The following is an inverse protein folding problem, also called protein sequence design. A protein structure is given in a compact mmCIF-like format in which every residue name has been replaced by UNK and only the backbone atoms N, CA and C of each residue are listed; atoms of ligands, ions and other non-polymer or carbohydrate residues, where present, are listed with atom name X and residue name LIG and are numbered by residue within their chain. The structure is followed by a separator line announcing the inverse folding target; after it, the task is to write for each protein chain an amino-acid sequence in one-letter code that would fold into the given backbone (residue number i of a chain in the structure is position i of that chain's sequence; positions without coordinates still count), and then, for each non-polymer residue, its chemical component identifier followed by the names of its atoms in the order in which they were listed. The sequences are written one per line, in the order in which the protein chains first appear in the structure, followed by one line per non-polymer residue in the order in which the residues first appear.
data_IF_995070709336
#
_entry.id   IF_995070709336
#
_cell.length_a   1.000
_cell.length_b   1.000
_cell.length_c   1.000
_cell.angle_alpha   90.00
_cell.angle_beta   90.00
_cell.angle_gamma   90.00
#
_symmetry.space_group_name_H-M   'P 1'
#
loop_
_entity.id
_entity.type
_entity.pdbx_description
1 polymer ?
#
# COMPACT_ATOMS: atom_id res chain seq x y z
N UNK A 1 -19.50 0.67 12.59
CA UNK A 1 -20.34 0.28 11.98
C UNK A 1 -18.87 -0.50 10.37
N UNK A 2 -17.99 -0.13 10.94
CA UNK A 2 -16.90 -0.86 10.22
C UNK A 2 -17.13 -2.82 10.60
N UNK A 3 -17.73 -3.10 11.43
CA UNK A 3 -18.31 -4.47 11.59
C UNK A 3 -19.01 -5.32 10.94
N UNK A 4 -19.45 -4.60 9.74
CA UNK A 4 -20.94 -5.07 8.82
C UNK A 4 -19.98 -5.97 7.63
N UNK A 5 -18.70 -5.48 8.12
CA UNK A 5 -17.90 -6.44 6.26
C UNK A 5 -17.53 -7.80 6.94
N UNK A 6 -18.21 -8.51 8.05
CA UNK A 6 -18.77 -9.95 8.59
C UNK A 6 -19.07 -10.90 7.51
N UNK A 7 -18.76 -11.24 6.01
CA UNK A 7 -18.69 -12.70 5.37
C UNK A 7 -19.11 -13.31 6.39
N UNK A 8 -19.86 -14.41 6.29
CA UNK A 8 -19.94 -15.31 7.42
C UNK A 8 -19.01 -16.25 6.73
N UNK A 9 -17.50 -16.43 7.41
CA UNK A 9 -16.29 -17.62 7.02
C UNK A 9 -17.29 -19.12 6.64
N UNK A 10 -18.80 -19.09 6.62
CA UNK A 10 -19.09 -20.40 5.66
C UNK A 10 -19.05 -20.14 4.59
N UNK A 11 -19.18 -19.26 3.67
CA UNK A 11 -19.33 -19.00 2.40
C UNK A 11 -18.17 -18.88 1.26
N UNK A 12 -17.11 -18.75 2.14
CA UNK A 12 -15.85 -18.65 1.33
C UNK A 12 -14.91 -20.13 1.43
N UNK A 13 -14.25 -20.75 0.18
CA UNK A 13 -13.36 -22.13 -0.27
C UNK A 13 -12.56 -22.11 0.70
N UNK A 14 -12.18 -22.93 1.75
CA UNK A 14 -11.07 -23.52 2.36
C UNK A 14 -9.83 -22.76 2.19
N UNK A 15 -9.37 -23.33 0.95
CA UNK A 15 -8.02 -22.20 0.47
C UNK A 15 -7.74 -20.93 0.71
N UNK A 16 -9.22 -20.27 0.56
CA UNK A 16 -9.25 -18.24 0.60
C UNK A 16 -9.65 -18.26 2.01
N UNK A 17 -10.19 -19.41 2.50
CA UNK A 17 -10.20 -19.10 4.43
C UNK A 17 -8.24 -18.18 5.08
N UNK A 18 -7.83 -19.71 4.77
CA UNK A 18 -5.94 -19.90 4.97
C UNK A 18 -5.58 -18.91 4.21
N UNK A 19 -5.44 -18.79 3.24
CA UNK A 19 -4.35 -17.66 2.60
C UNK A 19 -5.51 -16.15 3.00
N UNK A 20 -6.61 -16.11 3.49
CA UNK A 20 -6.64 -14.62 4.21
C UNK A 20 -6.32 -14.64 6.01
N UNK A 21 -6.21 -15.60 6.46
CA UNK A 21 -5.55 -15.74 7.61
C UNK A 21 -4.05 -15.82 7.50
N UNK A 22 -3.88 -16.08 6.64
CA UNK A 22 -2.01 -15.85 6.87
C UNK A 22 -2.00 -14.16 6.16
N UNK A 23 -2.31 -13.64 5.37
CA UNK A 23 -2.21 -12.69 5.10
C UNK A 23 -2.33 -11.52 6.61
N UNK A 24 -3.45 -11.87 7.73
CA UNK A 24 -3.63 -11.31 8.63
C UNK A 24 -2.67 -11.36 9.70
N UNK A 25 -2.23 -12.51 9.61
CA UNK A 25 -1.10 -12.94 10.62
C UNK A 25 0.47 -11.78 9.67
N UNK A 26 0.82 -11.98 9.07
CA UNK A 26 1.72 -11.63 8.48
C UNK A 26 1.70 -9.75 8.75
N UNK A 27 0.12 -9.38 8.64
CA UNK A 27 0.13 -7.71 8.32
C UNK A 27 0.16 -7.52 9.81
N UNK A 28 -0.45 -8.49 11.08
CA UNK A 28 -0.13 -8.20 12.63
C UNK A 28 1.49 -8.23 12.61
N UNK A 29 2.26 -9.22 12.26
CA UNK A 29 3.58 -9.21 12.35
C UNK A 29 4.25 -7.96 12.07
N UNK A 30 3.96 -7.77 10.72
CA UNK A 30 4.89 -6.41 10.08
C UNK A 30 4.19 -5.42 10.52
N UNK A 31 3.02 -4.97 11.34
CA UNK A 31 3.26 -3.54 12.02
C UNK A 31 3.88 -3.66 13.57
N UNK A 32 3.80 -4.87 14.08
CA UNK A 32 4.28 -5.03 15.97
C UNK A 32 5.71 -4.54 14.99
N UNK A 33 6.12 -4.93 14.22
CA UNK A 33 7.86 -4.54 13.55
C UNK A 33 8.01 -3.90 13.73
N UNK A 34 7.40 -3.12 12.52
CA UNK A 34 7.19 -1.28 12.14
C UNK A 34 7.63 -0.63 13.29
N UNK A 35 6.77 -1.06 14.42
CA UNK A 35 6.88 -0.04 15.41
C UNK A 35 7.69 -0.10 16.03
N UNK A 36 8.63 -1.38 16.64
CA UNK A 36 9.96 -1.42 17.38
C UNK A 36 10.92 -0.85 16.58
N UNK A 37 10.96 -1.56 15.16
CA UNK A 37 11.80 -0.86 14.40
C UNK A 37 12.52 1.01 14.30
N UNK A 38 10.91 1.41 14.45
CA UNK A 38 10.44 2.67 14.45
C UNK A 38 11.63 3.27 15.76
N UNK A 39 10.90 2.41 16.32
CA UNK A 39 11.54 3.34 18.41
C UNK A 39 12.87 2.65 18.23
N UNK A 40 13.45 1.86 17.69
CA UNK A 40 14.75 1.80 17.29
C UNK A 40 15.82 2.56 16.76
N UNK A 41 15.00 3.23 15.96
CA UNK A 41 15.76 4.32 14.89
C UNK A 41 15.79 5.81 15.60
N UNK A 42 14.89 6.03 16.79
CA UNK A 42 15.26 7.62 17.54
C UNK A 42 16.53 7.59 17.54
N UNK A 43 17.54 7.10 18.18
CA UNK A 43 18.92 7.41 18.67
C UNK A 43 19.03 8.21 17.23
N UNK A 44 19.39 7.55 16.29
CA UNK A 44 19.49 8.06 14.60
C UNK A 44 19.32 9.51 14.22
N UNK A 45 17.84 9.96 14.88
CA UNK A 45 17.57 11.08 14.31
C UNK A 45 17.82 11.97 15.88
N UNK A 46 18.32 11.60 16.51
CA UNK A 46 18.93 13.10 17.61
C UNK A 46 20.07 13.05 17.67
N UNK A 47 20.89 12.16 16.74
CA UNK A 47 22.28 12.18 16.02
C UNK A 47 22.43 14.10 15.19
N UNK A 48 23.47 15.20 15.63
CA UNK A 48 23.76 15.80 15.42
C UNK A 48 25.12 16.32 15.62
N UNK A 49 25.53 17.03 14.62
CA UNK A 49 27.30 17.17 14.64
C UNK A 49 27.34 18.37 15.58
N UNK A 50 26.18 19.07 16.10
CA UNK A 50 26.81 19.81 17.15
C UNK A 50 26.24 19.66 19.14
N UNK A 51 26.33 18.44 18.94
CA UNK A 51 26.33 17.67 20.47
C UNK A 51 27.70 17.60 21.21
N UNK A 52 28.31 17.69 22.48
CA UNK A 52 29.18 17.51 23.07
C UNK A 52 29.53 16.11 22.88
N UNK A 53 31.14 15.95 23.08
CA UNK A 53 31.32 14.61 22.24
C UNK A 53 31.49 13.34 23.11
N UNK A 54 31.09 13.39 24.79
CA UNK A 54 30.45 12.33 25.44
C UNK A 54 29.11 12.00 24.92
N UNK A 55 28.47 12.35 24.67
CA UNK A 55 26.72 12.93 24.04
C UNK A 55 27.17 11.82 22.57
N UNK A 56 27.87 12.12 21.94
CA UNK A 56 28.02 11.50 20.40
C UNK A 56 28.57 10.40 20.52
N UNK A 57 29.32 9.92 21.53
CA UNK A 57 29.97 8.81 21.71
C UNK A 57 28.72 7.36 22.34
N UNK A 58 27.89 8.20 23.36
CA UNK A 58 26.81 7.14 23.68
C UNK A 58 25.60 6.68 22.70
N UNK A 59 25.94 7.73 21.86
CA UNK A 59 24.27 7.46 20.48
C UNK A 59 24.89 7.10 19.71
N UNK A 60 26.54 6.89 19.49
CA UNK A 60 27.39 6.20 18.36
C UNK A 60 27.21 4.34 18.76
N UNK A 61 27.49 4.43 20.34
CA UNK A 61 27.09 2.75 20.30
C UNK A 61 25.52 2.42 20.33
N UNK A 62 24.86 3.48 20.66
CA UNK A 62 23.09 3.32 20.95
C UNK A 62 23.26 2.98 19.51
N UNK A 63 23.32 3.58 18.23
CA UNK A 63 23.11 3.55 16.81
C UNK A 63 23.68 2.01 16.56
N UNK A 64 24.59 2.11 17.18
CA UNK A 64 25.39 0.47 16.37
C UNK A 64 24.31 -1.14 16.98
N UNK A 65 24.19 -0.81 18.31
CA UNK A 65 23.44 -1.73 18.91
C UNK A 65 21.84 -2.08 18.46
N UNK A 66 21.49 -0.48 18.16
CA UNK A 66 19.95 -0.68 17.46
C UNK A 66 19.97 -0.89 16.26
N UNK A 67 20.80 -0.61 15.58
CA UNK A 67 21.34 -1.12 14.31
C UNK A 67 21.01 -2.69 13.86
N UNK A 68 21.77 -3.47 14.65
CA UNK A 68 21.67 -4.92 14.69
C UNK A 68 20.11 -5.60 15.12
N UNK A 69 19.72 -4.74 16.66
CA UNK A 69 18.32 -5.08 16.71
C UNK A 69 17.69 -5.30 15.76
N UNK A 70 17.49 -3.72 14.54
CA UNK A 70 16.50 -3.79 13.74
C UNK A 70 16.89 -4.88 12.56
N UNK A 71 18.07 -5.13 12.37
CA UNK A 71 18.32 -6.09 11.58
C UNK A 71 17.63 -7.70 11.56
N UNK A 72 17.77 -8.00 12.85
CA UNK A 72 17.47 -9.01 13.56
C UNK A 72 15.71 -9.13 13.54
N UNK A 73 14.95 -8.12 13.69
CA UNK A 73 13.47 -7.70 13.54
C UNK A 73 13.12 -7.25 12.02
N UNK A 74 13.66 -6.65 11.45
CA UNK A 74 13.07 -6.73 9.94
C UNK A 74 13.68 -7.94 8.76
N UNK A 75 14.60 -8.74 9.26
CA UNK A 75 14.58 -10.33 8.74
C UNK A 75 13.46 -11.22 8.28
N UNK A 76 12.59 -11.11 9.59
CA UNK A 76 11.69 -12.19 9.16
C UNK A 76 10.16 -11.29 8.59
N UNK A 77 9.90 -10.04 8.70
CA UNK A 77 9.43 -9.39 8.25
C UNK A 77 9.74 -9.26 6.01
N UNK A 78 11.09 -9.14 6.24
CA UNK A 78 11.21 -9.61 4.52
C UNK A 78 11.05 -11.19 4.07
N UNK A 79 11.52 -12.29 4.97
CA UNK A 79 11.80 -13.34 4.30
C UNK A 79 10.38 -13.96 4.36
N UNK A 80 9.15 -13.54 5.53
CA UNK A 80 8.21 -14.26 5.53
C UNK A 80 6.79 -13.11 5.55
N UNK A 81 6.85 -11.97 5.66
CA UNK A 81 5.81 -11.16 5.75
C UNK A 81 5.71 -10.63 3.77
N UNK A 82 6.77 -10.39 3.52
CA UNK A 82 6.91 -9.82 1.94
C UNK A 82 6.37 -10.69 1.07
N UNK A 83 6.39 -12.35 1.80
CA UNK A 83 6.55 -13.44 0.39
C UNK A 83 5.71 -13.34 -0.33
N UNK A 84 4.50 -12.68 -0.28
CA UNK A 84 3.22 -12.42 -1.42
C UNK A 84 3.67 -11.18 -2.54
N UNK A 85 5.06 -10.66 -2.13
CA UNK A 85 5.35 -9.68 -3.40
C UNK A 85 6.69 -10.44 -4.13
N UNK A 86 7.46 -10.93 -3.48
CA UNK A 86 8.32 -11.83 -3.70
C UNK A 86 7.72 -12.91 -4.68
N UNK A 87 6.80 -13.45 -4.71
CA UNK A 87 6.24 -14.59 -5.16
C UNK A 87 5.15 -13.58 -6.81
N UNK A 88 4.73 -12.49 -6.26
CA UNK A 88 4.14 -11.81 -7.60
C UNK A 88 5.10 -11.43 -8.40
N UNK A 89 6.16 -10.75 -7.57
CA UNK A 89 7.74 -10.06 -8.83
C UNK A 89 7.65 -11.28 -9.73
N UNK A 90 8.03 -12.65 -8.78
CA UNK A 90 8.31 -13.65 -9.95
C UNK A 90 7.91 -14.28 -10.96
N UNK A 91 6.73 -13.81 -10.67
CA UNK A 91 5.71 -14.74 -11.63
C UNK A 91 5.30 -13.59 -12.28
N UNK A 92 5.66 -12.34 -12.16
CA UNK A 92 5.70 -11.19 -13.71
C UNK A 92 6.70 -11.29 -14.25
N UNK A 93 7.90 -11.51 -13.99
CA UNK A 93 8.96 -11.75 -14.76
C UNK A 93 9.06 -12.86 -15.51
N UNK A 94 8.35 -14.23 -14.87
CA UNK A 94 8.53 -15.59 -15.42
C UNK A 94 7.59 -15.17 -16.64
N UNK A 95 6.78 -14.21 -16.69
CA UNK A 95 5.74 -14.32 -17.85
C UNK A 95 5.90 -13.08 -18.57
N UNK A 96 7.22 -12.43 -18.36
CA UNK A 96 7.59 -11.27 -19.36
C UNK A 96 6.93 -9.94 -19.60
N UNK A 97 6.11 -9.87 -18.11
CA UNK A 97 5.43 -8.74 -17.79
C UNK A 97 5.90 -8.24 -17.02
N UNK A 98 5.78 -6.52 -17.01
CA UNK A 98 6.41 -5.91 -15.34
C UNK A 98 4.91 -5.94 -14.57
N UNK A 99 4.51 -5.94 -13.71
CA UNK A 99 3.81 -5.69 -12.77
C UNK A 99 3.56 -5.09 -11.55
N UNK A 100 2.57 -4.46 -10.86
CA UNK A 100 3.23 -3.39 -9.80
C UNK A 100 4.44 -3.90 -8.51
N UNK A 101 4.04 -5.50 -8.66
CA UNK A 101 4.88 -6.26 -7.44
C UNK A 101 6.69 -6.04 -8.15
N UNK A 102 6.64 -5.84 -8.85
CA UNK A 102 8.30 -5.83 -9.69
C UNK A 102 9.13 -4.41 -9.11
N UNK A 103 8.63 -3.62 -9.15
CA UNK A 103 9.54 -2.28 -8.53
C UNK A 103 9.25 -2.22 -7.05
N UNK A 104 7.98 -2.61 -6.42
CA UNK A 104 7.94 -2.66 -5.11
C UNK A 104 9.13 -3.57 -4.63
N UNK A 105 9.52 -4.75 -5.12
CA UNK A 105 9.87 -5.60 -4.49
C UNK A 105 11.96 -4.71 -4.95
N UNK A 106 12.20 -4.65 -6.12
CA UNK A 106 13.25 -4.05 -6.13
C UNK A 106 13.37 -2.45 -5.04
N UNK A 107 12.37 -1.77 -4.78
CA UNK A 107 12.59 -0.97 -3.47
C UNK A 107 13.08 -1.27 -2.19
N UNK A 108 12.29 -2.76 -2.09
CA UNK A 108 12.77 -3.42 -0.87
C UNK A 108 13.96 -3.93 -0.30
N UNK A 109 14.82 -4.36 -1.81
CA UNK A 109 15.88 -4.77 -2.33
C UNK A 109 16.69 -3.42 -1.99
N UNK A 110 16.43 -2.99 -2.98
CA UNK A 110 16.85 -1.78 -2.82
C UNK A 110 17.53 -0.26 -1.74
N UNK A 111 16.82 -0.85 -0.67
CA UNK A 111 17.05 -0.03 0.55
C UNK A 111 17.30 -1.31 1.71
N UNK A 112 17.06 -2.16 1.71
CA UNK A 112 17.57 -3.13 2.35
C UNK A 112 18.96 -4.16 2.03
N UNK A 113 19.20 -4.21 1.49
CA UNK A 113 20.63 -4.40 0.83
C UNK A 113 21.82 -3.45 1.47
N UNK A 114 21.67 -2.13 1.50
CA UNK A 114 22.63 -1.22 1.76
C UNK A 114 22.72 -1.32 2.91
N UNK A 115 21.30 -0.85 3.63
CA UNK A 115 21.39 -0.66 5.37
C UNK A 115 21.86 -1.98 5.90
N UNK A 116 21.90 -3.35 5.37
CA UNK A 116 22.60 -4.63 5.91
C UNK A 116 24.08 -4.60 5.83
N UNK A 117 24.50 -3.22 4.76
CA UNK A 117 25.95 -3.48 4.45
C UNK A 117 26.40 -2.36 5.50
N UNK A 118 25.72 -1.59 5.68
CA UNK A 118 25.97 -0.27 6.60
C UNK A 118 26.16 -0.49 8.36
N UNK A 119 25.11 -1.84 8.53
CA UNK A 119 24.94 -2.09 9.96
C UNK A 119 26.25 -3.15 9.78
N UNK A 120 27.13 -4.56 9.30
CA UNK A 120 28.02 -4.92 9.15
C UNK A 120 29.12 -3.73 9.00
N UNK A 121 29.36 -2.75 8.63
CA UNK A 121 30.55 -2.17 8.12
C UNK A 121 30.72 -0.77 9.50
N UNK A 122 29.66 -0.95 9.90
CA UNK A 122 29.67 -0.02 11.23
C UNK A 122 29.09 1.76 11.03
N UNK A 123 29.48 1.99 9.87
CA UNK A 123 29.42 2.81 8.92
C UNK A 123 28.42 3.31 8.63
N UNK A 124 27.36 4.52 8.07
CA UNK A 124 26.45 4.83 6.82
C UNK A 124 25.24 4.98 7.50
N UNK A 125 23.84 5.15 7.05
CA UNK A 125 22.64 4.99 6.86
C UNK A 125 21.99 3.99 6.87
N UNK A 126 20.78 3.86 7.83
CA UNK A 126 20.44 2.49 7.69
C UNK A 126 18.78 2.70 8.07
N UNK A 127 18.35 1.91 7.37
CA UNK A 127 16.50 2.44 6.45
C UNK A 127 15.98 1.01 6.68
N UNK A 128 16.32 0.45 7.82
CA UNK A 128 15.13 -0.95 7.92
C UNK A 128 13.84 -0.48 8.34
N UNK A 129 13.72 0.51 9.37
CA UNK A 129 12.25 1.19 9.41
C UNK A 129 11.59 1.34 8.44
N UNK A 130 12.23 2.04 7.08
CA UNK A 130 11.12 2.27 5.70
C UNK A 130 10.92 1.56 5.34
N UNK A 131 11.73 0.18 5.00
CA UNK A 131 11.24 -0.87 4.69
C UNK A 131 10.29 -1.85 5.25
N UNK A 132 10.76 -2.02 6.85
CA UNK A 132 9.45 -2.44 7.44
C UNK A 132 8.05 -1.62 7.15
N UNK A 133 7.93 -0.32 7.51
CA UNK A 133 6.83 0.70 7.12
C UNK A 133 6.63 0.50 5.88
N UNK A 134 6.65 0.19 4.80
CA UNK A 134 6.64 0.16 3.24
C UNK A 134 6.14 -1.25 3.58
N UNK A 135 6.51 -2.35 4.00
CA UNK A 135 5.97 -3.88 3.86
C UNK A 135 4.68 -3.89 4.75
N UNK A 136 4.40 -3.20 6.16
CA UNK A 136 3.19 -3.26 6.59
C UNK A 136 2.13 -2.34 6.08
N UNK A 137 2.47 -1.37 5.52
CA UNK A 137 1.23 -0.43 4.36
C UNK A 137 1.23 -1.02 3.47
N UNK A 138 1.85 -1.52 2.37
CA UNK A 138 1.70 -2.33 1.59
C UNK A 138 0.85 -3.86 1.70
N UNK A 139 0.96 -4.69 2.75
CA UNK A 139 0.24 -5.72 3.55
C UNK A 139 -1.04 -5.35 4.00
N UNK A 140 -1.55 -3.65 4.56
CA UNK A 140 -2.54 -3.28 4.65
C UNK A 140 -3.53 -3.16 4.02
N UNK A 141 -3.08 -2.23 2.56
CA UNK A 141 -3.66 -1.88 1.36
C UNK A 141 -3.66 -3.21 0.43
N UNK A 142 -2.95 -4.22 0.44
CA UNK A 142 -3.07 -5.57 -0.03
C UNK A 142 -4.57 -6.25 0.51
N UNK A 143 -4.69 -6.20 1.74
CA UNK A 143 -5.49 -7.03 2.86
C UNK A 143 -6.80 -6.39 2.82
N UNK A 144 -6.99 -4.99 2.50
CA UNK A 144 -7.90 -3.86 2.33
C UNK A 144 -8.17 -4.34 1.30
N UNK A 145 -7.95 -4.66 0.09
CA UNK A 145 -8.27 -4.90 -1.39
C UNK A 145 -8.50 -6.14 -1.72
N UNK A 146 -7.81 -7.11 -0.91
CA UNK A 146 -8.34 -8.78 -0.86
C UNK A 146 -9.95 -8.64 -0.56
N UNK A 147 -10.56 -8.01 0.57
CA UNK A 147 -11.47 -7.83 1.83
C UNK A 147 -12.41 -7.54 0.69
N UNK A 148 -12.56 -6.38 -0.30
CA UNK A 148 -13.38 -5.41 -0.80
C UNK A 148 -13.60 -6.08 -2.19
N UNK A 149 -12.49 -6.85 -2.85
CA UNK A 149 -12.84 -8.05 -3.85
C UNK A 149 -13.58 -9.13 -3.53
N UNK A 150 -13.24 -9.66 -2.54
CA UNK A 150 -14.16 -10.97 -1.85
C UNK A 150 -15.47 -10.37 -1.23
N UNK A 151 -15.76 -9.63 -0.99
CA UNK A 151 -17.06 -8.49 -0.40
C UNK A 151 -17.30 -8.46 -1.81
N UNK A 152 -16.88 -8.25 -3.22
CA UNK A 152 -17.96 -7.53 -4.33
C UNK A 152 -17.96 -8.66 -5.41
N UNK A 153 -17.33 -9.66 -5.15
CA UNK A 153 -17.30 -11.23 -6.00
C UNK A 153 -18.89 -11.96 -5.41
N UNK A 154 -18.99 -11.64 -4.01
CA UNK A 154 -19.80 -12.50 -2.89
C UNK A 154 -21.28 -11.57 -3.36
N UNK A 155 -21.32 -10.25 -3.73
CA UNK A 155 -22.29 -9.46 -3.62
C UNK A 155 -22.28 -9.56 -5.05
N UNK A 156 -21.34 -9.86 -5.69
CA UNK A 156 -21.76 -9.42 -7.75
C UNK A 156 -22.41 -10.52 -8.23
N UNK A 157 -23.32 -11.60 -7.81
CA UNK A 157 -23.72 -12.36 -8.18
C UNK A 157 -24.66 -12.15 -9.27
N UNK A 158 -24.85 -11.92 -10.31
CA UNK A 158 -25.25 -11.43 -11.91
C UNK A 158 -24.32 -10.53 -12.70
N UNK A 159 -23.42 -11.19 -12.97
CA UNK A 159 -22.92 -10.58 -14.46
C UNK A 159 -22.50 -9.66 -15.51
N UNK A 160 -23.73 -9.14 -15.57
CA UNK A 160 -24.23 -7.50 -16.61
C UNK A 160 -23.11 -6.27 -16.77
N UNK A 161 -21.93 -6.16 -15.66
CA UNK A 161 -20.78 -5.60 -16.08
C UNK A 161 -19.52 -5.94 -15.90
N UNK A 162 -19.07 -7.17 -15.81
CA UNK A 162 -18.03 -8.08 -15.01
C UNK A 162 -16.83 -7.30 -16.25
N UNK A 163 -17.20 -7.59 -17.42
CA UNK A 163 -15.61 -7.06 -18.35
C UNK A 163 -15.69 -5.39 -18.16
N UNK A 164 -16.98 -4.56 -17.72
CA UNK A 164 -16.13 -3.24 -17.45
C UNK A 164 -15.46 -3.36 -16.12
N UNK A 165 -15.72 -3.84 -15.20
CA UNK A 165 -14.86 -4.13 -14.00
C UNK A 165 -13.44 -4.58 -13.87
N UNK A 166 -13.57 -5.69 -14.40
CA UNK A 166 -11.74 -6.51 -14.83
C UNK A 166 -11.27 -5.32 -16.39
N UNK A 167 -11.77 -4.27 -17.09
CA UNK A 167 -11.17 -3.28 -17.87
C UNK A 167 -10.95 -2.47 -16.87
N UNK A 168 -11.87 -1.73 -16.13
CA UNK A 168 -11.26 -0.93 -15.00
C UNK A 168 -10.06 -1.04 -14.73
N UNK A 169 -9.93 -1.99 -13.80
CA UNK A 169 -8.95 -2.73 -12.84
C UNK A 169 -7.50 -2.70 -13.48
N UNK A 170 -7.33 -3.43 -14.89
CA UNK A 170 -6.87 -3.72 -15.87
C UNK A 170 -6.32 -2.46 -16.27
N UNK A 171 -7.05 -1.04 -16.32
CA UNK A 171 -6.48 -0.22 -16.98
C UNK A 171 -6.06 0.55 -15.71
N UNK A 172 -6.17 0.79 -14.42
CA UNK A 172 -5.50 1.07 -13.20
C UNK A 172 -4.27 0.87 -12.87
N UNK A 173 -4.28 -0.87 -13.11
CA UNK A 173 -3.15 -1.62 -12.31
C UNK A 173 -1.75 -1.11 -14.08
N UNK A 174 -2.41 -1.10 -15.25
CA UNK A 174 -1.13 -0.57 -16.42
C UNK A 174 -1.05 0.75 -15.88
N UNK A 175 -1.49 1.49 -15.55
CA UNK A 175 -1.48 3.25 -15.18
C UNK A 175 -0.11 2.90 -14.05
N UNK A 176 -0.82 2.23 -13.20
CA UNK A 176 -0.28 2.24 -11.89
C UNK A 176 1.39 1.77 -12.41
N UNK A 177 1.59 0.75 -13.19
CA UNK A 177 2.49 -0.11 -13.21
C UNK A 177 3.32 0.74 -13.87
N UNK A 178 3.04 1.79 -15.03
CA UNK A 178 4.13 2.42 -16.33
C UNK A 178 4.54 3.56 -15.15
N UNK A 179 3.59 4.09 -14.13
CA UNK A 179 3.60 5.36 -13.48
C UNK A 179 4.99 5.40 -12.34
N UNK A 180 5.40 3.73 -11.85
CA UNK A 180 5.92 3.21 -11.42
C UNK A 180 6.65 2.92 -11.96
N UNK A 181 7.30 2.20 -12.82
CA UNK A 181 8.21 2.47 -13.81
C UNK A 181 9.50 3.93 -14.24
N UNK A 182 8.03 4.76 -14.32
CA UNK A 182 8.84 5.99 -14.94
C UNK A 182 9.35 6.75 -13.36
N UNK A 183 8.60 6.30 -12.57
CA UNK A 183 9.25 6.77 -11.24
C UNK A 183 10.46 6.18 -10.68
N UNK A 184 10.49 5.48 -10.19
CA UNK A 184 12.36 4.48 -10.28
C UNK A 184 13.08 4.83 -11.48
N UNK A 185 12.74 4.90 -12.54
CA UNK A 185 13.73 5.09 -13.52
C UNK A 185 14.08 6.89 -12.99
N UNK A 186 13.63 7.86 -12.87
CA UNK A 186 13.70 9.03 -12.51
C UNK A 186 14.62 9.10 -10.97
N UNK A 187 14.05 8.26 -9.90
CA UNK A 187 14.90 8.38 -8.76
C UNK A 187 16.23 7.79 -9.02
N UNK A 188 16.09 6.84 -9.94
CA UNK A 188 17.79 6.55 -9.72
C UNK A 188 18.89 7.40 -11.04
N UNK A 189 17.98 8.15 -11.73
CA UNK A 189 18.77 9.40 -12.55
C UNK A 189 18.70 10.36 -11.34
N UNK A 190 17.91 10.92 -10.32
CA UNK A 190 18.27 11.77 -9.60
C UNK A 190 19.24 11.54 -8.78
N UNK A 191 19.31 9.73 -8.07
CA UNK A 191 20.44 9.56 -6.83
C UNK A 191 21.82 9.65 -7.73
N UNK A 192 21.93 9.69 -9.42
CA UNK A 192 23.32 9.09 -10.42
C UNK A 192 23.11 10.92 -10.37
N UNK A 193 22.68 11.73 -10.37
CA UNK A 193 22.80 13.00 -10.38
C UNK A 193 23.74 13.54 -8.92
N UNK A 194 22.94 13.42 -7.68
CA UNK A 194 23.40 13.81 -6.38
C UNK A 194 24.75 12.96 -6.07
N UNK A 195 24.53 11.69 -6.58
CA UNK A 195 26.23 10.85 -6.66
C UNK A 195 27.42 12.07 -7.23
N UNK A 196 27.27 12.54 -8.59
CA UNK A 196 28.12 13.21 -8.50
C UNK A 196 28.13 14.70 -8.18
N UNK A 197 27.33 15.10 -8.05
CA UNK A 197 26.94 16.17 -6.88
C UNK A 197 27.49 16.68 -5.60
N UNK A 198 27.27 15.75 -4.78
CA UNK A 198 27.31 15.21 -3.27
C UNK A 198 26.79 13.78 -2.87
N UNK A 199 27.71 13.03 -2.92
CA UNK A 199 27.74 12.04 -2.72
C UNK A 199 27.31 11.30 -0.95
N UNK A 200 27.19 12.42 0.09
CA UNK A 200 26.84 11.92 1.23
C UNK A 200 24.53 12.27 0.90
N UNK A 201 24.38 12.80 0.36
CA UNK A 201 22.92 13.07 -0.15
C UNK A 201 22.13 12.07 -0.64
N UNK A 202 23.06 11.67 -1.83
CA UNK A 202 22.41 10.71 -2.96
C UNK A 202 21.96 9.41 -2.32
N UNK A 203 22.29 8.65 -1.37
CA UNK A 203 21.70 7.41 -0.47
C UNK A 203 20.30 7.94 -0.08
N UNK A 204 20.10 8.62 0.87
CA UNK A 204 19.03 9.26 1.55
C UNK A 204 17.89 9.71 0.52
N UNK A 205 18.49 10.20 -0.67
CA UNK A 205 17.40 10.95 -1.57
C UNK A 205 16.94 9.88 -2.26
N UNK A 206 17.86 8.87 -2.86
CA UNK A 206 17.28 8.18 -4.16
C UNK A 206 16.36 6.81 -2.75
N UNK A 207 16.85 6.70 -1.69
CA UNK A 207 15.74 5.41 -1.01
C UNK A 207 14.58 6.42 -0.71
N UNK A 208 14.39 7.43 -0.51
CA UNK A 208 13.02 8.36 -0.78
C UNK A 208 12.74 8.44 -1.48
N UNK A 209 12.69 8.57 -2.85
CA UNK A 209 12.17 9.02 -3.53
C UNK A 209 12.01 7.26 -4.14
N UNK A 210 12.33 6.35 -4.04
CA UNK A 210 12.18 4.95 -4.58
C UNK A 210 11.03 4.41 -3.51
N UNK A 211 10.91 4.75 -2.10
CA UNK A 211 10.00 4.33 -0.94
C UNK A 211 8.92 5.46 -1.32
N UNK A 212 9.13 6.33 -2.02
CA UNK A 212 7.82 6.96 -2.32
C UNK A 212 7.24 6.87 -4.24
N UNK A 213 7.90 5.94 -4.46
CA UNK A 213 7.57 5.25 -5.77
C UNK A 213 6.30 4.19 -5.93
N UNK A 214 6.13 4.01 -4.59
CA UNK A 214 4.98 2.76 -4.08
C UNK A 214 3.29 3.43 -4.88
N UNK A 215 3.26 2.86 -5.62
CA UNK A 215 1.73 3.44 -5.94
C UNK A 215 0.61 2.38 -5.12
N UNK A 216 0.40 2.69 -3.86
CA UNK A 216 -0.37 1.70 -2.68
C UNK A 216 -1.38 2.24 -2.57
N UNK A 217 -1.79 3.74 -2.77
CA UNK A 217 -3.08 4.73 -3.15
C UNK A 217 -3.78 4.16 -4.57
N UNK A 218 -2.90 3.85 -6.05
CA UNK A 218 -3.53 3.48 -6.72
C UNK A 218 -4.39 2.19 -6.79
N UNK A 219 -3.19 1.08 -6.81
CA UNK A 219 -3.58 -0.47 -6.45
C UNK A 219 -4.87 -0.32 -5.80
N UNK A 220 -5.64 0.40 -4.78
CA UNK A 220 -6.71 0.22 -4.11
C UNK A 220 -7.75 1.03 -4.62
N UNK A 221 -7.69 2.09 -5.26
CA UNK A 221 -8.42 2.85 -6.00
C UNK A 221 -9.71 2.14 -6.38
N UNK A 222 -9.68 1.25 -7.69
CA UNK A 222 -10.70 1.04 -8.55
C UNK A 222 -11.82 -0.21 -7.02
N UNK A 223 -10.70 -1.36 -7.04
CA UNK A 223 -11.61 -2.00 -6.14
C UNK A 223 -12.13 -1.17 -4.69
N UNK A 224 -11.50 -0.67 -3.97
CA UNK A 224 -12.19 -0.01 -2.86
C UNK A 224 -13.36 1.02 -3.34
N UNK A 225 -13.11 1.57 -4.76
CA UNK A 225 -14.69 2.57 -5.36
C UNK A 225 -15.62 1.17 -5.52
N UNK A 226 -15.66 0.09 -6.02
CA UNK A 226 -16.46 -1.14 -6.32
C UNK A 226 -16.92 -1.36 -5.46
N UNK A 227 -15.97 -1.58 -4.32
CA UNK A 227 -16.48 -2.75 -2.77
C UNK A 227 -17.56 -1.46 -2.28
N UNK A 228 -17.00 -0.43 -2.19
CA UNK A 228 -18.36 0.87 -1.63
C UNK A 228 -19.51 1.02 -2.15
N UNK A 229 -18.89 0.92 -3.38
CA UNK A 229 -20.33 1.07 -4.68
C UNK A 229 -21.50 0.04 -4.30
N UNK A 230 -20.81 -1.36 -4.20
CA UNK A 230 -21.63 -2.81 -4.13
C UNK A 230 -22.46 -2.61 -3.11
N UNK A 231 -21.98 -2.51 -1.98
CA UNK A 231 -22.25 -1.97 -0.53
C UNK A 231 -23.21 -1.64 -0.60
N UNK A 232 -23.00 0.01 -1.07
CA UNK A 232 -24.10 1.07 -1.17
C UNK A 232 -25.01 0.60 -2.04
N UNK A 233 -24.91 0.21 -3.21
CA UNK A 233 -26.45 -0.22 -4.45
C UNK A 233 -27.27 -1.92 -2.99
N UNK A 234 -26.71 -2.71 -2.50
CA UNK A 234 -27.03 -3.12 -1.84
C UNK A 234 -28.10 -2.85 -0.95
N UNK A 235 -27.02 -2.19 -0.07
CA UNK A 235 -28.27 -1.05 1.18
C UNK A 235 -29.51 -0.25 0.42
N UNK A 236 -29.59 -0.22 -0.51
CA UNK A 236 -30.72 0.71 -1.27
C UNK A 236 -31.63 -0.30 -2.09
N UNK A 237 -31.15 -1.53 -1.81
CA UNK A 237 -31.99 -2.53 -2.67
C UNK A 237 -32.41 -2.33 -4.15
N UNK A 238 -30.73 -2.12 -4.76
CA UNK A 238 -31.19 -1.62 -6.37
C UNK A 238 -31.30 -2.73 -7.16
N UNK A 239 -31.78 -3.07 -7.93
CA UNK A 239 -31.77 -4.45 -8.90
C UNK A 239 -30.76 -4.05 -9.76
N UNK A 240 -29.97 -4.91 -10.24
CA UNK A 240 -28.96 -4.71 -11.20
C UNK A 240 -29.13 -4.04 -12.94
N UNK A 241 -30.47 -4.38 -13.42
CA UNK A 241 -31.17 -3.58 -14.33
C UNK A 241 -30.87 -2.20 -13.98
N UNK A 242 -31.06 -1.90 -13.10
CA UNK A 242 -30.93 0.08 -13.04
C UNK A 242 -29.72 0.44 -12.31
N UNK A 243 -29.00 -0.34 -12.79
CA UNK A 243 -27.54 0.35 -11.74
C UNK A 243 -26.71 1.11 -13.01
N UNK A 244 -26.91 1.34 -14.08
CA UNK A 244 -26.22 2.16 -14.69
C UNK A 244 -25.71 3.63 -14.33
N UNK A 245 -26.57 4.66 -13.96
CA UNK A 245 -25.97 5.81 -13.19
C UNK A 245 -24.98 5.38 -11.98
N UNK A 246 -25.41 3.92 -10.93
CA UNK A 246 -24.21 3.59 -9.98
C UNK A 246 -23.51 3.20 -10.62
N UNK A 247 -22.80 2.45 -11.59
CA UNK A 247 -21.88 2.17 -12.25
C UNK A 247 -21.12 3.32 -12.92
N UNK A 248 -21.56 4.42 -13.65
CA UNK A 248 -21.02 5.82 -13.83
C UNK A 248 -20.38 6.44 -12.29
N UNK A 249 -21.07 6.83 -11.41
CA UNK A 249 -21.00 7.08 -10.50
C UNK A 249 -19.85 6.09 -9.79
N UNK A 250 -19.84 4.96 -9.41
CA UNK A 250 -18.46 3.78 -9.53
C UNK A 250 -16.66 4.59 -10.38
N UNK A 251 -17.09 4.99 -11.68
CA UNK A 251 -16.57 5.03 -12.74
C UNK A 251 -15.77 6.38 -12.02
N UNK A 252 -16.20 7.28 -12.24
CA UNK A 252 -15.77 8.46 -11.98
C UNK A 252 -15.03 8.97 -10.33
N UNK A 253 -15.28 8.04 -9.29
CA UNK A 253 -14.70 8.16 -8.37
C UNK A 253 -13.33 7.30 -8.36
N UNK A 254 -13.65 5.85 -8.83
CA UNK A 254 -12.55 5.24 -9.77
C UNK A 254 -11.44 5.84 -10.43
N UNK A 255 -11.78 6.80 -11.19
CA UNK A 255 -10.77 7.99 -11.68
C UNK A 255 -10.53 8.78 -11.36
N UNK A 256 -11.41 9.39 -10.29
CA UNK A 256 -11.14 10.45 -9.03
C UNK A 256 -9.71 10.16 -8.53
N UNK A 257 -10.05 8.85 -7.77
CA UNK A 257 -8.48 8.22 -7.21
C UNK A 257 -7.85 8.02 -7.63
N UNK A 258 -7.35 7.30 -8.73
CA UNK A 258 -6.35 7.25 -9.91
C UNK A 258 -5.82 8.70 -9.78
N UNK A 259 -6.26 9.60 -10.42
CA UNK A 259 -5.58 10.71 -10.85
C UNK A 259 -5.31 11.37 -10.03
N UNK A 260 -6.08 11.75 -8.74
CA UNK A 260 -5.65 12.37 -7.72
C UNK A 260 -4.44 11.49 -7.30
N UNK A 261 -4.19 10.50 -7.11
CA UNK A 261 -3.20 10.05 -6.25
C UNK A 261 -1.83 10.15 -7.42
N UNK A 262 -1.83 10.13 -8.51
CA UNK A 262 -1.32 10.42 -9.50
C UNK A 262 -0.38 11.85 -9.61
N UNK A 263 -1.58 12.39 -9.68
CA UNK A 263 -1.32 13.91 -9.73
C UNK A 263 -0.52 14.34 -7.88
N UNK A 264 -0.81 13.84 -6.59
CA UNK A 264 0.02 13.79 -5.56
C UNK A 264 1.21 13.27 -5.67
N UNK A 265 1.72 12.33 -6.52
CA UNK A 265 3.28 11.52 -6.33
C UNK A 265 3.76 12.80 -7.14
N UNK A 266 3.46 13.02 -8.63
CA UNK A 266 4.00 14.42 -9.62
C UNK A 266 4.74 15.40 -8.91
N UNK A 267 3.13 16.03 -8.07
CA UNK A 267 3.31 17.21 -7.34
C UNK A 267 4.77 17.11 -6.15
N UNK A 268 4.80 15.78 -5.33
CA UNK A 268 5.74 15.83 -3.87
C UNK A 268 7.03 14.85 -4.53
N UNK A 269 7.14 14.52 -5.61
CA UNK A 269 8.69 14.00 -6.53
C UNK A 269 9.82 14.47 -6.20
N UNK A 270 9.44 16.28 -6.88
CA UNK A 270 10.17 17.53 -6.88
C UNK A 270 11.13 18.01 -5.59
N UNK A 271 9.75 18.00 -4.61
CA UNK A 271 10.55 17.73 -3.18
C UNK A 271 10.90 17.03 -2.64
N UNK A 272 10.36 15.55 -3.34
CA UNK A 272 11.87 14.68 -2.16
C UNK A 272 13.15 14.70 -3.20
N UNK A 273 12.57 15.07 -4.66
CA UNK A 273 14.41 15.14 -5.32
C UNK A 273 14.95 16.03 -5.17
N UNK A 274 15.04 17.39 -3.89
CA UNK A 274 15.70 18.46 -3.68
C UNK A 274 16.24 17.82 -2.37
N UNK A 275 15.29 16.41 -1.75
CA UNK A 275 15.82 16.51 -0.12
C UNK A 275 15.24 16.74 0.81
N UNK A 276 14.38 17.26 0.58
CA UNK A 276 13.67 17.75 1.82
C UNK A 276 12.90 16.74 2.53
N UNK A 277 12.47 15.58 1.58
CA UNK A 277 11.14 15.00 2.46
C UNK A 277 12.27 13.54 2.58
N UNK A 278 12.17 13.37 3.89
CA UNK A 278 13.36 12.07 4.78
C UNK A 278 11.80 10.56 4.22
N UNK A 279 12.80 9.60 4.17
CA UNK A 279 12.11 8.21 4.31
C UNK A 279 11.07 8.41 4.83
N UNK A 280 10.62 8.70 6.07
CA UNK A 280 9.63 8.34 7.38
C UNK A 280 8.48 9.68 7.02
N UNK A 281 8.86 10.54 6.43
CA UNK A 281 7.92 11.11 5.88
C UNK A 281 6.99 10.78 4.13
N UNK A 282 8.08 10.52 3.55
CA UNK A 282 7.47 10.01 2.72
C UNK A 282 6.79 9.08 2.77
N UNK A 283 6.67 7.60 3.70
CA UNK A 283 5.79 6.78 4.30
C UNK A 283 4.38 7.48 4.68
N UNK A 284 4.53 8.23 5.97
CA UNK A 284 3.27 8.86 6.30
C UNK A 284 2.35 9.68 4.86
N UNK A 285 3.07 10.03 3.90
CA UNK A 285 2.76 10.80 2.56
C UNK A 285 1.88 9.99 1.99
N UNK A 286 2.50 8.48 1.58
CA UNK A 286 1.24 7.46 1.27
C UNK A 286 0.20 6.82 1.90
N UNK A 287 0.36 6.79 2.92
CA UNK A 287 -0.50 6.62 4.01
C UNK A 287 -1.69 7.72 3.78
N UNK A 288 -1.61 8.48 3.66
CA UNK A 288 -2.17 9.66 3.63
C UNK A 288 -3.07 9.84 2.31
N UNK A 289 -2.70 9.84 1.26
CA UNK A 289 -2.85 8.95 -0.19
C UNK A 289 -3.82 8.47 -0.13
N UNK A 290 -3.58 6.67 0.62
CA UNK A 290 -4.63 5.93 1.06
C UNK A 290 -6.10 6.07 1.11
N UNK A 291 -5.34 7.13 2.67
CA UNK A 291 -6.68 7.32 3.40
C UNK A 291 -7.88 7.87 2.78
N UNK A 292 -7.25 9.06 1.42
CA UNK A 292 -7.93 10.44 1.06
C UNK A 292 -8.80 9.46 -0.35
N UNK A 293 -8.38 8.46 -1.01
CA UNK A 293 -8.45 7.21 -1.54
C UNK A 293 -9.95 6.89 -1.03
N UNK A 294 -9.70 6.13 0.18
CA UNK A 294 -10.46 5.25 0.81
C UNK A 294 -12.04 6.69 1.23
N UNK A 295 -11.65 7.40 1.51
CA UNK A 295 -12.61 8.59 2.15
C UNK A 295 -13.20 9.20 1.14
N UNK A 296 -12.54 9.26 -0.42
CA UNK A 296 -13.23 9.69 -1.57
C UNK A 296 -14.34 8.62 -2.30
N UNK A 297 -14.07 7.22 -1.74
CA UNK A 297 -14.53 6.17 -2.62
C UNK A 297 -16.02 5.88 -1.12
N UNK A 298 -15.67 6.47 -0.09
CA UNK A 298 -16.94 6.49 0.80
C UNK A 298 -18.23 7.50 0.54
N UNK A 299 -17.73 8.74 -0.31
CA UNK A 299 -18.71 9.21 -1.21
C UNK A 299 -19.91 8.23 -1.49
N UNK A 300 -19.50 7.47 -2.22
CA UNK A 300 -20.39 6.53 -3.00
C UNK A 300 -21.96 5.93 -1.67
N UNK A 301 -21.25 5.75 -0.42
CA UNK A 301 -22.70 5.75 0.20
C UNK A 301 -23.30 6.58 0.40
N UNK A 302 -23.02 7.45 0.40
CA UNK A 302 -23.81 8.80 0.42
C UNK A 302 -24.79 9.50 -0.82
N UNK A 303 -24.69 8.63 -2.20
CA UNK A 303 -25.20 8.73 -2.88
C UNK A 303 -26.51 9.42 -3.09
N UNK A 304 -27.29 10.19 -3.23
CA UNK A 304 -28.74 10.80 -3.06
C UNK A 304 -29.33 9.41 -3.98
N UNK A 305 -29.07 9.17 -4.72
CA UNK A 305 -30.00 8.04 -6.02
C UNK A 305 -29.76 6.61 -5.10
N UNK A 306 -29.09 6.40 -4.19
CA UNK A 306 -28.57 5.19 -3.40
C UNK A 306 -28.86 5.61 -1.73
N UNK A 307 -29.88 6.83 -1.78
CA UNK A 307 -30.28 6.74 -0.13
C UNK A 307 -31.60 6.23 0.42
N UNK A 308 -32.13 5.70 -0.60
CA UNK A 308 -33.92 5.35 -0.42
C UNK A 308 -33.73 3.93 0.37
N UNK A 309 -33.86 4.14 1.85
CA UNK A 309 -34.46 2.83 3.03
C UNK A 309 -35.59 1.92 2.25
N UNK A 310 -35.14 0.74 1.37
CA UNK A 310 -35.76 -0.65 0.90
C UNK A 310 -36.01 -1.02 3.01
N UNK A 311 -36.61 -1.69 3.74
CA UNK A 311 -35.94 -2.32 4.86
C UNK A 311 -35.44 -3.73 4.51
N UNK A 312 -34.38 -4.22 4.48
CA UNK A 312 -33.42 -5.15 3.94
C UNK A 312 -33.95 -6.50 4.71
N UNK A 313 -35.05 -6.44 5.56
CA UNK A 313 -35.84 -7.48 6.66
C UNK A 313 -36.78 -8.25 5.92
N UNK A 314 -37.30 -7.65 4.64
CA UNK A 314 -38.25 -8.37 3.84
C UNK A 314 -37.89 -9.07 2.98
N UNK A 315 -37.05 -9.54 2.15
CA UNK A 315 -36.23 -10.27 1.01
C UNK A 315 -35.85 -11.35 1.75
N UNK A 316 -34.84 -11.48 3.22
CA UNK A 316 -34.48 -12.70 4.06
C UNK A 316 -35.76 -13.53 4.59
N UNK A 317 -37.00 -12.69 4.66
CA UNK A 317 -38.04 -13.59 5.03
C UNK A 317 -39.04 -14.23 3.99
N UNK A 318 -39.01 -13.93 3.11
CA UNK A 318 -39.76 -14.44 1.66
C UNK A 318 -38.98 -15.73 0.81
N UNK A 319 -37.59 -15.64 1.41
CA UNK A 319 -37.20 -17.22 0.57
C UNK A 319 -37.23 -18.46 1.68
N UNK A 320 -37.85 -18.34 2.74
CA UNK A 320 -37.61 -19.63 3.62
C UNK A 320 -38.85 -20.13 4.25
N UNK A 321 -39.86 -19.57 2.87
CA UNK A 321 -41.27 -19.91 2.80
C UNK A 321 -41.52 -20.92 1.48
N UNK A 322 -40.76 -20.95 1.17
CA UNK A 322 -41.00 -22.18 -0.20
C UNK A 322 -40.29 -23.23 -0.69
#
# INVERSE_FOLDING_TARGET
MLLSLSIPHAQLPQAERLARRRLLVQLGLAWLVMMQVMMLAFPAYLRHDGMEPEGLAVLDWAIFLMNWASLVLTAPVIVYCALPIWQGAWASLRRGRIAMDVPVALSIVASFVPSVHATFAGRGEVYFESVSMFVAFLLTARYLALRAQQTSRLLGEGGWKDAERVRMSARADHVATLFVAVQVLAALAVGALWWHLDPAHALPVTVSLLVMSCPCALAISVPTALAVGDAARLRAGLPVSQADGYFAAVRRVAAQNVYGSLAWHVLAFPIAAMGWVTPWLAALAMLLSSLAVAANAWRLSRHPALASPVPALAVLRAGSSA
#
